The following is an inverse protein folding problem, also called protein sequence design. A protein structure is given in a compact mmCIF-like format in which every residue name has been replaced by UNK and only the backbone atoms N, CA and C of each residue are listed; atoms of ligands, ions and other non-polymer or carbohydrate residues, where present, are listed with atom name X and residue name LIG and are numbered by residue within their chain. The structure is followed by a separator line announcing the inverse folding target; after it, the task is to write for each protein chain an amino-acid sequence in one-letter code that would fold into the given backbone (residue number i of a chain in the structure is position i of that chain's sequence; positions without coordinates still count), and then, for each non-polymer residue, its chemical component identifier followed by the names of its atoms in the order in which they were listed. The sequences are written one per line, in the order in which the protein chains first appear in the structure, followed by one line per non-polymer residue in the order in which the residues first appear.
data_IF_777909755804
#
_entry.id   IF_777909755804
#
_cell.length_a   1.000
_cell.length_b   1.000
_cell.length_c   1.000
_cell.angle_alpha   90.00
_cell.angle_beta   90.00
_cell.angle_gamma   90.00
#
_symmetry.space_group_name_H-M   'P 1'
#
loop_
_entity.id
_entity.type
_entity.pdbx_description
1 polymer ?
#
# COMPACT_ATOMS: atom_id res chain seq x y z
N UNK A 1 2.71 29.48 -2.62
CA UNK A 1 2.42 29.36 -4.42
C UNK A 1 2.42 30.47 -5.09
N UNK A 2 3.15 30.37 -6.04
CA UNK A 2 3.33 31.24 -7.11
C UNK A 2 3.53 30.78 -8.63
N UNK A 3 3.35 31.89 -9.77
CA UNK A 3 3.14 30.73 -11.21
C UNK A 3 2.20 30.12 -11.37
N UNK A 4 0.58 30.41 -10.84
CA UNK A 4 -0.52 29.57 -10.86
C UNK A 4 -0.04 28.06 -10.54
N UNK A 5 0.61 27.36 -9.72
CA UNK A 5 0.64 26.35 -8.88
C UNK A 5 -0.01 25.97 -7.76
N UNK A 6 -0.78 27.68 -7.50
CA UNK A 6 -1.76 27.06 -6.20
C UNK A 6 -3.40 26.35 -6.50
N UNK A 7 -2.91 25.55 -7.84
CA UNK A 7 -4.14 24.37 -8.31
C UNK A 7 -3.76 23.35 -7.94
N UNK A 8 -2.60 23.37 -7.58
CA UNK A 8 -2.33 21.79 -7.05
C UNK A 8 -1.18 21.52 -5.86
N UNK A 9 -0.61 22.69 -5.75
CA UNK A 9 0.27 23.22 -4.18
C UNK A 9 -0.28 24.53 -3.09
N UNK A 10 0.35 23.56 -2.14
CA UNK A 10 -0.42 24.31 -1.04
C UNK A 10 0.28 25.32 -0.16
N UNK A 11 0.05 26.31 0.46
CA UNK A 11 1.31 27.24 1.15
C UNK A 11 1.68 26.46 2.19
N UNK A 12 2.81 26.92 2.59
CA UNK A 12 3.60 26.60 3.14
C UNK A 12 3.12 26.65 4.75
N UNK A 13 3.30 25.33 5.73
CA UNK A 13 2.72 25.11 6.97
C UNK A 13 3.69 24.34 7.03
N UNK A 14 3.33 23.19 8.57
CA UNK A 14 3.41 22.25 9.75
C UNK A 14 3.30 20.98 8.99
N UNK A 15 2.55 20.62 7.78
CA UNK A 15 2.98 19.81 7.47
C UNK A 15 3.53 19.60 6.77
N UNK A 16 4.59 20.35 5.85
CA UNK A 16 5.82 20.02 4.73
C UNK A 16 6.98 20.12 5.59
N UNK A 17 7.14 20.20 6.78
CA UNK A 17 8.45 19.44 7.44
C UNK A 17 7.51 18.13 8.56
N UNK A 18 6.33 17.40 7.88
CA UNK A 18 6.33 16.56 8.78
C UNK A 18 6.38 15.26 7.30
N UNK A 19 6.61 13.86 8.07
CA UNK A 19 6.47 12.79 7.38
C UNK A 19 5.02 12.05 7.81
N UNK A 20 4.60 11.27 7.29
CA UNK A 20 3.56 10.57 7.56
C UNK A 20 3.75 8.93 7.11
N UNK A 21 3.77 8.27 8.45
CA UNK A 21 4.10 6.98 7.91
C UNK A 21 2.84 5.79 8.06
N UNK A 22 2.41 5.19 7.17
CA UNK A 22 1.39 3.91 7.48
C UNK A 22 1.51 2.97 8.31
N UNK A 23 0.54 2.64 8.86
CA UNK A 23 0.59 1.25 10.05
C UNK A 23 -0.12 0.55 9.03
N UNK A 24 -0.19 -0.81 8.77
CA UNK A 24 -0.94 -2.03 8.42
C UNK A 24 -0.97 -3.05 9.59
N UNK A 25 -1.96 -3.83 10.08
CA UNK A 25 -1.60 -4.73 10.47
C UNK A 25 -3.17 -5.72 10.21
N UNK A 26 -2.85 -7.04 9.78
CA UNK A 26 -3.57 -8.33 9.52
C UNK A 26 -3.52 -9.76 10.68
N UNK A 27 -4.73 -9.79 11.38
CA UNK A 27 -4.68 -11.11 12.01
C UNK A 27 -4.77 -12.09 10.87
N UNK A 28 -4.67 -13.48 11.17
CA UNK A 28 -4.07 -14.61 11.02
C UNK A 28 -5.21 -14.88 9.95
N UNK A 29 -6.85 -14.80 9.92
CA UNK A 29 -7.77 -15.00 9.19
C UNK A 29 -7.69 -13.70 8.42
N UNK A 30 -7.72 -12.99 8.42
CA UNK A 30 -7.45 -11.31 7.77
C UNK A 30 -6.54 -11.47 6.57
N UNK A 31 -5.19 -11.93 7.02
CA UNK A 31 -4.17 -12.68 5.91
C UNK A 31 -4.89 -13.72 5.21
N UNK A 32 -5.30 -14.61 5.75
CA UNK A 32 -5.16 -15.79 4.97
C UNK A 32 -6.41 -15.59 4.14
N UNK A 33 -7.73 -14.61 4.28
CA UNK A 33 -8.66 -14.24 3.34
C UNK A 33 -7.85 -13.12 2.18
N UNK A 34 -7.25 -12.28 2.74
CA UNK A 34 -6.83 -11.04 1.66
C UNK A 34 -5.50 -11.88 0.87
N UNK A 35 -4.69 -12.87 1.32
CA UNK A 35 -3.92 -13.58 0.31
C UNK A 35 -4.12 -14.50 -1.02
N UNK A 36 -5.63 -14.74 -0.74
CA UNK A 36 -6.50 -15.30 -2.09
C UNK A 36 -6.56 -14.31 -3.40
N UNK A 37 -6.86 -13.00 -2.48
CA UNK A 37 -6.94 -11.56 -3.35
C UNK A 37 -5.64 -11.29 -3.79
N UNK A 38 -4.43 -11.39 -3.29
CA UNK A 38 -3.25 -10.83 -3.35
C UNK A 38 -2.25 -11.78 -4.45
N UNK A 39 -2.23 -13.61 -3.86
CA UNK A 39 -2.30 -14.08 -4.79
C UNK A 39 -2.23 -13.96 -6.43
N UNK A 40 -3.18 -14.06 -6.63
CA UNK A 40 -4.37 -13.67 -7.80
C UNK A 40 -3.58 -12.31 -8.96
N UNK A 41 -3.86 -11.27 -8.05
CA UNK A 41 -3.00 -10.31 -8.53
C UNK A 41 -1.88 -10.16 -9.09
N UNK A 42 -0.72 -11.08 -7.91
CA UNK A 42 0.77 -11.11 -8.12
C UNK A 42 1.15 -12.03 -9.10
N UNK A 43 0.29 -12.81 -9.18
CA UNK A 43 0.25 -14.01 -10.20
C UNK A 43 0.41 -13.26 -12.06
N UNK A 44 -0.97 -12.27 -11.96
CA UNK A 44 -1.55 -11.45 -12.87
C UNK A 44 -0.10 -10.76 -13.18
N UNK A 45 0.73 -10.32 -12.47
CA UNK A 45 1.91 -9.53 -12.54
C UNK A 45 2.87 -10.33 -13.13
N UNK A 46 3.19 -11.76 -12.54
CA UNK A 46 4.43 -12.12 -12.70
C UNK A 46 5.39 -11.90 -11.45
N UNK A 47 4.47 -11.38 -10.59
CA UNK A 47 5.78 -11.57 -9.57
C UNK A 47 5.57 -12.79 -8.27
N UNK A 48 6.14 -13.88 -8.77
CA UNK A 48 5.87 -15.07 -8.08
C UNK A 48 6.35 -15.44 -7.15
N UNK A 49 7.41 -14.77 -6.44
CA UNK A 49 7.40 -14.40 -5.19
C UNK A 49 6.55 -13.59 -4.11
N UNK A 50 6.05 -12.67 -4.51
CA UNK A 50 4.80 -11.99 -3.90
C UNK A 50 3.81 -12.80 -3.60
N UNK A 51 3.51 -13.20 -4.46
CA UNK A 51 2.22 -14.13 -4.77
C UNK A 51 2.33 -15.48 -3.89
N UNK A 52 3.54 -16.43 -3.92
CA UNK A 52 4.20 -17.05 -3.34
C UNK A 52 4.22 -17.05 -1.62
N UNK A 53 4.47 -15.30 -1.15
CA UNK A 53 4.35 -15.00 0.41
C UNK A 53 2.78 -15.07 0.71
N UNK A 54 1.81 -14.28 -0.27
CA UNK A 54 0.68 -14.39 0.25
C UNK A 54 0.51 -16.00 0.54
N UNK A 55 0.28 -16.90 -0.48
CA UNK A 55 0.05 -18.26 -0.64
C UNK A 55 0.49 -19.02 0.53
N UNK A 56 1.54 -18.75 1.54
CA UNK A 56 1.85 -19.33 2.65
C UNK A 56 1.15 -18.86 3.36
N UNK A 57 0.21 -18.30 3.88
CA UNK A 57 -0.23 -17.82 4.40
C UNK A 57 -2.07 -18.44 4.58
N UNK A 58 -2.27 -19.07 3.75
CA UNK A 58 -3.81 -19.32 3.54
C UNK A 58 -3.50 -20.61 4.07
N UNK A 59 -4.64 -20.74 5.00
CA UNK A 59 -4.95 -21.61 5.55
C UNK A 59 -5.61 -22.89 5.11
#
# INVERSE_FOLDING_TARGET
PTSSTARFSSPLGVYDFQKRTSLINCSESGASELGKTASILARGEQLTAHARSAEYRIK
#
